data_IF_893128647440
#
_entry.id   IF_893128647440
#
_cell.length_a   1.000
_cell.length_b   1.000
_cell.length_c   1.000
_cell.angle_alpha   90.00
_cell.angle_beta   90.00
_cell.angle_gamma   90.00
#
_symmetry.space_group_name_H-M   'P 1'
#
loop_
_entity.id
_entity.type
_entity.pdbx_description
1 polymer ?
#
# COMPACT_ATOMS: atom_id res chain seq x y z
N UNK A 1 -8.53 -20.76 13.95
CA UNK A 1 -8.65 -21.74 13.29
C UNK A 1 -8.58 -23.00 12.87
N UNK A 2 -7.51 -23.80 13.99
CA UNK A 2 -7.00 -24.81 13.73
C UNK A 2 -8.19 -25.81 14.54
N UNK A 3 -9.07 -25.43 15.26
CA UNK A 3 -10.31 -26.18 15.43
C UNK A 3 -11.41 -26.32 14.92
N UNK A 4 -11.48 -25.49 13.92
CA UNK A 4 -12.60 -25.33 12.38
C UNK A 4 -11.81 -26.26 11.57
N UNK A 5 -10.67 -26.33 11.02
CA UNK A 5 -9.89 -27.02 10.04
C UNK A 5 -10.07 -28.39 10.38
N UNK A 6 -9.57 -28.95 11.63
CA UNK A 6 -9.37 -30.13 11.86
C UNK A 6 -11.11 -30.69 12.43
N UNK A 7 -11.80 -29.94 12.89
CA UNK A 7 -13.20 -30.41 12.86
C UNK A 7 -14.46 -30.50 11.53
N UNK A 8 -13.36 -29.53 10.33
CA UNK A 8 -13.87 -29.17 9.10
C UNK A 8 -15.63 -29.08 9.38
N UNK A 9 -15.39 -27.63 10.85
CA UNK A 9 -16.70 -27.21 11.23
C UNK A 9 -17.59 -26.38 10.11
N UNK A 10 -19.10 -26.51 9.79
CA UNK A 10 -19.47 -26.28 9.00
C UNK A 10 -19.56 -26.79 7.66
N UNK A 11 -18.50 -27.92 7.12
CA UNK A 11 -18.10 -28.23 6.22
C UNK A 11 -17.16 -27.64 4.94
N UNK A 12 -16.44 -26.41 5.75
CA UNK A 12 -15.64 -25.14 5.02
C UNK A 12 -14.51 -26.32 4.35
N UNK A 13 -14.23 -27.34 4.45
CA UNK A 13 -13.78 -28.21 3.72
C UNK A 13 -14.01 -28.49 2.31
N UNK A 14 -15.36 -28.46 2.52
CA UNK A 14 -16.18 -28.91 0.71
C UNK A 14 -15.71 -28.03 -0.06
N UNK A 15 -15.43 -26.89 0.43
CA UNK A 15 -15.39 -25.87 -0.64
C UNK A 15 -14.21 -25.10 -1.05
N UNK A 16 -13.36 -26.18 -0.62
CA UNK A 16 -11.56 -25.98 -1.10
C UNK A 16 -11.28 -27.24 -2.07
N UNK A 17 -10.78 -26.89 -3.03
CA UNK A 17 -10.22 -27.76 -4.13
C UNK A 17 -8.57 -27.85 -3.84
N UNK A 18 -8.39 -29.28 -4.44
CA UNK A 18 -6.67 -30.06 -5.19
C UNK A 18 -5.84 -28.41 -5.29
N UNK A 19 -4.88 -27.96 -4.97
CA UNK A 19 -4.41 -26.64 -5.47
C UNK A 19 -4.52 -25.54 -5.24
N UNK A 20 -6.03 -25.58 -3.92
CA UNK A 20 -6.23 -24.34 -3.75
C UNK A 20 -5.34 -23.75 -2.57
N UNK A 21 -4.71 -22.11 -2.73
CA UNK A 21 -4.11 -21.16 -1.74
C UNK A 21 -4.69 -20.74 -0.59
N UNK A 22 -4.86 -20.96 0.48
CA UNK A 22 -5.22 -20.21 1.91
C UNK A 22 -4.90 -19.32 1.96
N UNK A 23 -4.94 -18.14 1.44
CA UNK A 23 -4.56 -16.87 2.05
C UNK A 23 -4.80 -16.29 3.26
N UNK A 24 -4.00 -16.48 4.93
CA UNK A 24 -4.14 -16.32 5.93
C UNK A 24 -3.16 -14.78 6.69
N UNK A 25 -4.05 -14.11 7.34
CA UNK A 25 -2.82 -13.12 8.07
C UNK A 25 -2.05 -13.62 8.93
N UNK A 26 -0.97 -13.16 9.35
CA UNK A 26 0.35 -13.26 10.24
C UNK A 26 -0.55 -13.77 11.70
N UNK A 27 -1.43 -13.66 12.29
CA UNK A 27 -1.79 -14.11 13.60
C UNK A 27 -2.68 -15.46 13.67
N UNK A 28 -2.30 -16.02 12.27
CA UNK A 28 -2.64 -17.71 11.94
C UNK A 28 -1.68 -18.72 11.73
N UNK A 29 -0.22 -18.09 12.12
CA UNK A 29 0.82 -18.82 11.96
C UNK A 29 0.89 -19.60 12.63
N UNK A 30 0.06 -19.79 13.32
CA UNK A 30 0.11 -21.27 14.22
C UNK A 30 -0.73 -22.59 13.55
N UNK A 31 -1.46 -21.85 12.35
CA UNK A 31 -2.43 -23.09 11.56
C UNK A 31 -1.82 -23.53 10.44
N UNK A 32 -0.88 -22.81 9.79
CA UNK A 32 0.47 -23.33 8.94
C UNK A 32 0.08 -24.53 8.61
N UNK A 33 0.86 -25.26 9.67
CA UNK A 33 1.39 -27.02 9.93
C UNK A 33 0.19 -27.26 9.64
N UNK A 34 -1.23 -26.91 10.20
CA UNK A 34 -2.44 -28.00 10.24
C UNK A 34 -2.89 -27.33 8.61
N UNK A 35 -3.05 -26.46 8.40
CA UNK A 35 -3.49 -26.91 6.17
C UNK A 35 -2.29 -27.46 5.46
N UNK A 36 -1.43 -26.91 5.94
CA UNK A 36 -0.21 -27.99 4.81
C UNK A 36 -0.50 -29.10 5.35
N UNK A 37 -1.11 -29.95 6.47
CA UNK A 37 -1.27 -31.25 6.86
C UNK A 37 -2.35 -31.92 6.08
N UNK A 38 -3.52 -31.27 5.76
CA UNK A 38 -4.67 -31.49 5.13
C UNK A 38 -4.19 -31.31 3.50
N UNK A 39 -2.98 -30.71 2.82
CA UNK A 39 -2.44 -31.18 1.36
C UNK A 39 -3.04 -30.23 0.92
N UNK A 40 -2.76 -28.66 1.51
CA UNK A 40 -3.76 -27.55 1.12
C UNK A 40 -2.07 -26.66 1.07
N UNK A 41 -2.12 -25.36 -0.06
CA UNK A 41 -1.32 -24.63 0.05
C UNK A 41 -1.56 -23.13 0.56
N UNK A 42 -0.70 -22.79 1.31
CA UNK A 42 -0.67 -21.43 2.33
C UNK A 42 -0.03 -20.35 1.93
N UNK A 43 -0.65 -19.04 1.63
CA UNK A 43 0.04 -18.06 2.01
C UNK A 43 -0.20 -17.07 2.83
N UNK A 44 1.11 -16.53 3.54
CA UNK A 44 0.92 -15.14 4.12
C UNK A 44 2.17 -14.04 4.50
N UNK A 45 1.69 -12.69 4.61
CA UNK A 45 2.76 -12.11 4.60
C UNK A 45 3.50 -12.04 5.43
N UNK A 46 4.87 -12.39 4.86
CA UNK A 46 7.06 -12.77 5.08
C UNK A 46 6.82 -11.68 6.72
N UNK A 47 7.60 -12.07 7.29
CA UNK A 47 8.06 -11.41 8.56
C UNK A 47 9.09 -10.77 8.68
N UNK A 48 9.61 -9.86 8.54
CA UNK A 48 11.02 -8.91 8.92
C UNK A 48 11.94 -9.97 9.62
N UNK A 49 11.63 -10.73 10.80
CA UNK A 49 12.51 -11.61 11.64
C UNK A 49 13.73 -11.07 11.48
N UNK A 50 13.90 -9.89 11.82
CA UNK A 50 14.93 -9.02 12.53
C UNK A 50 15.90 -8.32 11.78
N UNK A 51 15.35 -8.54 10.59
CA UNK A 51 15.72 -7.09 9.07
C UNK A 51 14.98 -6.14 9.15
N UNK A 52 15.97 -5.31 8.54
CA UNK A 52 15.52 -4.00 8.49
C UNK A 52 14.40 -3.54 7.21
N UNK A 53 15.06 -4.56 6.43
CA UNK A 53 13.87 -4.21 5.21
C UNK A 53 13.64 -5.92 4.39
N UNK A 54 12.37 -6.08 4.38
CA UNK A 54 12.16 -6.84 3.41
C UNK A 54 13.17 -7.27 2.21
N UNK A 55 13.56 -8.71 1.48
CA UNK A 55 13.96 -9.01 0.63
C UNK A 55 13.03 -7.96 -1.20
N UNK A 56 13.45 -8.11 -2.08
CA UNK A 56 12.19 -7.58 -3.00
C UNK A 56 11.49 -8.63 -3.59
N UNK A 57 12.08 -10.10 -3.33
CA UNK A 57 10.88 -11.06 -3.32
C UNK A 57 10.17 -11.24 -2.17
N UNK A 58 10.39 -11.41 -1.09
CA UNK A 58 9.07 -10.99 0.22
C UNK A 58 8.23 -9.74 0.10
N UNK A 59 8.75 -8.74 -0.56
CA UNK A 59 8.03 -7.21 -0.27
C UNK A 59 7.11 -7.97 -1.72
N UNK A 60 7.53 -8.31 -2.72
CA UNK A 60 6.35 -8.49 -3.86
C UNK A 60 5.63 -9.65 -3.49
N UNK A 61 5.91 -10.44 -2.69
CA UNK A 61 5.00 -11.36 -2.27
C UNK A 61 4.10 -10.70 -1.31
N UNK A 62 4.63 -9.88 -0.56
CA UNK A 62 3.67 -9.62 0.61
C UNK A 62 2.41 -8.46 -0.13
N UNK A 63 2.63 -7.89 -1.46
CA UNK A 63 1.99 -7.16 -2.26
C UNK A 63 1.11 -8.12 -2.90
N UNK A 64 1.66 -9.31 -3.43
CA UNK A 64 0.51 -10.36 -3.88
C UNK A 64 -0.17 -10.69 -3.03
N UNK A 65 0.18 -10.65 -1.61
CA UNK A 65 -1.25 -11.25 -0.74
C UNK A 65 -2.22 -10.13 -0.38
N UNK A 66 -1.58 -9.16 -0.16
CA UNK A 66 -2.56 -7.87 -0.12
C UNK A 66 -3.45 -7.55 -1.15
N UNK A 67 -3.07 -7.93 -2.41
CA UNK A 67 -3.49 -7.34 -3.70
C UNK A 67 -5.00 -8.31 -3.80
N UNK A 68 -5.01 -9.89 -3.01
CA UNK A 68 -5.82 -10.57 -2.96
C UNK A 68 -6.99 -10.63 -1.87
N UNK A 69 -6.35 -10.10 -0.62
CA UNK A 69 -7.14 -9.96 0.12
C UNK A 69 -8.12 -8.63 0.37
N UNK A 70 -7.52 -7.52 -0.72
CA UNK A 70 -8.47 -6.61 -1.23
C UNK A 70 -10.06 -6.90 -0.81
N UNK A 71 -10.29 -7.75 -1.35
CA UNK A 71 -11.96 -8.74 -1.31
C UNK A 71 -12.21 -8.09 -0.20
N UNK A 72 -12.08 -9.25 0.60
CA UNK A 72 -12.40 -9.06 1.95
C UNK A 72 -11.76 -8.43 3.09
N UNK A 73 -11.12 -7.65 2.52
CA UNK A 73 -10.66 -5.93 3.49
C UNK A 73 -11.99 -4.60 2.85
N UNK A 74 -12.66 -5.15 1.62
CA UNK A 74 -13.33 -4.56 1.57
C UNK A 74 -14.77 -4.79 1.58
N UNK A 75 -15.41 -6.09 1.98
CA UNK A 75 -16.53 -6.08 2.77
C UNK A 75 -16.60 -6.17 4.23
N UNK A 76 -14.95 -6.68 4.72
CA UNK A 76 -15.28 -5.93 6.17
C UNK A 76 -15.29 -4.53 6.64
N UNK A 77 -15.01 -3.86 5.46
CA UNK A 77 -15.10 -1.89 5.65
C UNK A 77 -16.26 -1.46 5.67
N UNK A 78 -17.39 -2.43 4.79
CA UNK A 78 -19.00 -2.47 4.27
C UNK A 78 -19.53 -2.55 6.00
N UNK A 79 -19.12 -3.56 6.56
CA UNK A 79 -19.27 -3.64 7.85
C UNK A 79 -19.33 -2.88 9.02
N UNK A 80 -17.70 -2.56 9.14
CA UNK A 80 -17.13 -1.57 9.84
C UNK A 80 -17.79 0.08 9.63
N UNK A 81 -18.63 -0.12 8.37
CA UNK A 81 -19.51 1.36 7.80
C UNK A 81 -20.51 1.48 9.43
N UNK A 82 -20.96 0.71 9.53
CA UNK A 82 -21.83 0.37 10.82
C UNK A 82 -21.38 0.46 12.06
N UNK A 83 -21.46 2.17 13.08
CA UNK A 83 -20.67 2.47 14.12
C UNK A 83 -20.68 1.06 15.03
N UNK A 84 -21.37 0.28 15.59
CA UNK A 84 -21.94 -1.37 16.39
C UNK A 84 -20.40 -1.56 16.11
N UNK A 85 -20.17 -2.14 14.78
CA UNK A 85 -18.95 -3.43 13.97
C UNK A 85 -17.85 -2.34 14.10
N UNK A 86 -18.15 -1.02 14.23
CA UNK A 86 -16.71 -0.26 14.09
C UNK A 86 -15.91 -0.14 15.43
N UNK A 87 -16.90 -0.40 16.17
CA UNK A 87 -16.06 -0.15 17.70
C UNK A 87 -15.93 -1.83 18.72
N UNK A 88 -15.40 -1.69 19.61
CA UNK A 88 -15.62 -2.71 20.36
C UNK A 88 -16.94 -3.15 21.36
N UNK A 89 -17.64 -4.21 20.73
CA UNK A 89 -18.85 -5.03 21.14
C UNK A 89 -18.99 -5.04 22.60
N UNK A 90 -19.65 -5.09 23.48
CA UNK A 90 -19.90 -5.47 24.39
C UNK A 90 -20.30 -7.02 24.79
N UNK A 91 -19.44 -7.27 26.09
CA UNK A 91 -19.78 -9.17 26.05
C UNK A 91 -21.02 -9.36 26.05
N UNK A 92 -22.44 -8.46 26.50
CA UNK A 92 -23.73 -8.90 26.77
C UNK A 92 -24.32 -8.84 25.49
N UNK A 93 -23.76 -8.30 24.70
CA UNK A 93 -24.46 -8.54 23.17
C UNK A 93 -24.00 -9.72 22.18
N UNK A 94 -22.40 -9.92 23.01
CA UNK A 94 -22.69 -11.51 22.24
C UNK A 94 -23.67 -12.61 21.76
N UNK A 95 -24.92 -12.86 22.64
CA UNK A 95 -26.26 -13.58 21.86
C UNK A 95 -26.73 -13.06 20.88
N UNK A 96 -26.08 -12.18 20.49
CA UNK A 96 -27.32 -11.32 19.80
C UNK A 96 -26.29 -10.79 18.73
N UNK A 97 -25.19 -11.07 18.44
CA UNK A 97 -23.94 -10.95 17.49
C UNK A 97 -24.32 -11.11 15.73
N UNK A 98 -24.47 -12.70 16.34
CA UNK A 98 -24.96 -13.50 14.81
C UNK A 98 -26.06 -12.96 14.05
N UNK A 99 -26.53 -12.37 14.90
CA UNK A 99 -28.61 -11.32 14.42
C UNK A 99 -28.03 -10.31 14.44
N UNK A 100 -27.28 -9.80 14.77
CA UNK A 100 -26.73 -8.00 14.20
C UNK A 100 -25.98 -8.23 12.86
N UNK A 101 -25.31 -9.01 13.08
CA UNK A 101 -24.28 -9.26 11.72
C UNK A 101 -25.00 -9.68 10.80
N UNK A 102 -26.05 -10.85 10.46
CA UNK A 102 -26.73 -11.42 9.43
C UNK A 102 -27.95 -9.82 9.06
N UNK A 103 -27.90 -9.34 9.76
CA UNK A 103 -29.07 -8.01 9.84
C UNK A 103 -28.71 -6.84 8.74
N UNK A 104 -27.28 -6.56 8.98
CA UNK A 104 -25.96 -6.05 8.73
C UNK A 104 -26.01 -6.00 7.34
N UNK A 105 -24.99 -7.58 7.28
CA UNK A 105 -25.03 -8.05 5.52
C UNK A 105 -26.32 -8.19 4.87
N UNK A 106 -27.49 -8.55 5.33
CA UNK A 106 -28.39 -8.56 4.10
C UNK A 106 -28.82 -7.09 3.98
N UNK A 107 -28.79 -5.89 5.11
CA UNK A 107 -28.74 -4.55 4.22
C UNK A 107 -27.73 -3.86 3.31
N UNK A 108 -26.63 -4.66 3.29
CA UNK A 108 -25.10 -4.56 2.46
C UNK A 108 -25.39 -5.01 1.32
N UNK A 109 -26.30 -6.22 1.07
CA UNK A 109 -26.22 -6.84 0.06
C UNK A 109 -27.47 -6.38 -0.65
N UNK A 110 -28.65 -5.71 -0.07
CA UNK A 110 -29.76 -5.05 -0.47
C UNK A 110 -29.78 -4.20 -1.64
N UNK A 111 -29.29 -2.83 -0.47
CA UNK A 111 -28.79 -1.24 -1.08
C UNK A 111 -27.40 -1.35 -1.50
N UNK A 112 -26.26 -2.18 -1.32
CA UNK A 112 -25.22 -1.91 -1.83
C UNK A 112 -24.69 -2.45 -3.06
N UNK A 113 -24.12 -2.17 -4.15
CA UNK A 113 -23.38 -2.04 -5.29
C UNK A 113 -22.66 -3.73 -4.65
N UNK A 114 -22.66 -4.75 -5.65
CA UNK A 114 -21.83 -5.75 -5.62
C UNK A 114 -20.35 -5.23 -5.22
N UNK A 115 -19.39 -5.74 -4.60
CA UNK A 115 -18.12 -5.58 -4.19
C UNK A 115 -17.38 -5.76 -5.70
N UNK A 116 -16.72 -5.33 -6.67
CA UNK A 116 -16.30 -5.41 -7.82
C UNK A 116 -16.72 -6.67 -8.48
N UNK A 117 -17.10 -6.21 -9.59
CA UNK A 117 -16.51 -7.36 -11.02
C UNK A 117 -15.41 -7.60 -11.65
N UNK A 118 -14.74 -8.75 -11.60
CA UNK A 118 -13.67 -8.63 -12.32
C UNK A 118 -13.40 -8.24 -13.53
N UNK A 119 -12.52 -7.29 -14.30
CA UNK A 119 -12.82 -6.26 -15.41
C UNK A 119 -11.69 -7.29 -16.57
N UNK A 120 -11.54 -7.10 -17.46
CA UNK A 120 -10.80 -7.50 -18.51
C UNK A 120 -9.36 -7.41 -18.15
N UNK A 121 -9.55 -6.10 -17.87
CA UNK A 121 -7.65 -5.51 -17.47
C UNK A 121 -7.23 -6.30 -16.48
N UNK A 122 -8.53 -6.60 -15.48
CA UNK A 122 -7.05 -7.57 -14.15
C UNK A 122 -6.44 -8.26 -14.38
N UNK A 123 -6.90 -9.30 -15.44
CA UNK A 123 -6.40 -10.46 -15.80
C UNK A 123 -4.97 -9.75 -16.41
N UNK A 124 -4.59 -8.80 -17.12
CA UNK A 124 -3.36 -8.34 -17.61
C UNK A 124 -2.39 -7.50 -16.28
N UNK A 125 -3.29 -6.94 -15.50
CA UNK A 125 -2.12 -6.90 -14.07
C UNK A 125 -2.11 -8.22 -13.32
N UNK A 126 -3.02 -9.04 -13.42
CA UNK A 126 -2.40 -10.49 -12.97
C UNK A 126 -1.02 -11.14 -13.74
N UNK A 127 -1.21 -10.98 -14.87
CA UNK A 127 0.05 -11.73 -16.01
C UNK A 127 0.74 -10.57 -15.57
N UNK A 128 1.16 -9.28 -15.04
CA UNK A 128 1.99 -8.44 -15.07
C UNK A 128 2.94 -8.35 -13.29
N UNK A 129 1.69 -9.11 -12.53
CA UNK A 129 2.17 -9.75 -10.99
C UNK A 129 2.85 -10.83 -11.24
N UNK A 130 2.59 -11.62 -12.29
CA UNK A 130 3.33 -13.09 -11.78
C UNK A 130 4.64 -12.81 -12.77
N UNK A 131 5.03 -12.28 -14.13
CA UNK A 131 6.17 -11.96 -14.05
C UNK A 131 7.24 -11.08 -13.65
N UNK A 132 6.83 -10.61 -12.70
CA UNK A 132 7.38 -9.47 -11.71
C UNK A 132 7.93 -9.95 -10.35
N UNK A 133 6.89 -11.07 -9.73
CA UNK A 133 7.01 -11.41 -8.34
C UNK A 133 8.51 -11.67 -8.26
N UNK A 134 9.21 -12.57 -8.48
CA UNK A 134 10.36 -13.03 -8.35
C UNK A 134 11.71 -12.16 -8.96
N UNK A 135 11.34 -11.00 -9.46
CA UNK A 135 12.37 -9.89 -10.33
C UNK A 135 12.89 -9.09 -9.17
N UNK A 136 14.61 -9.27 -9.18
CA UNK A 136 15.24 -8.22 -8.09
C UNK A 136 14.86 -7.31 -8.69
N UNK A 137 15.07 -6.29 -7.71
CA UNK A 137 15.03 -4.64 -7.67
C UNK A 137 16.23 -3.95 -8.15
N UNK A 138 15.98 -3.49 -10.14
CA UNK A 138 17.14 -3.35 -10.55
C UNK A 138 17.44 -1.92 -10.05
N UNK A 139 16.93 -1.05 -8.94
CA UNK A 139 17.62 0.19 -9.18
C UNK A 139 18.34 -0.01 -7.38
N UNK A 140 18.11 -1.05 -6.76
CA UNK A 140 18.94 -1.30 -5.56
C UNK A 140 20.06 -2.18 -5.93
N UNK A 141 20.02 -3.53 -7.05
CA UNK A 141 21.32 -3.71 -7.33
C UNK A 141 22.05 -2.59 -8.00
N UNK A 142 21.95 -1.39 -8.48
CA UNK A 142 22.86 -0.21 -9.14
C UNK A 142 22.86 0.16 -8.12
N UNK A 143 22.25 0.77 -6.97
CA UNK A 143 22.86 1.66 -5.63
C UNK A 143 23.94 0.87 -4.89
N UNK A 144 23.69 -0.92 -4.59
CA UNK A 144 24.44 -1.81 -4.34
C UNK A 144 26.31 -1.55 -4.68
N UNK A 145 25.97 -2.31 -5.75
CA UNK A 145 27.19 -2.06 -7.04
C UNK A 145 27.75 -0.73 -7.20
N UNK A 146 27.41 0.37 -6.70
CA UNK A 146 27.97 1.21 -7.14
C UNK A 146 28.47 1.92 -5.50
N UNK A 147 27.84 1.32 -4.29
CA UNK A 147 28.18 1.71 -3.33
C UNK A 147 27.45 3.29 -2.58
N UNK A 148 26.46 3.47 -3.75
CA UNK A 148 25.54 4.66 -4.08
C UNK A 148 24.55 4.82 -2.27
N UNK A 149 24.54 3.72 -1.45
CA UNK A 149 23.74 3.60 -0.09
C UNK A 149 24.35 4.29 0.71
N UNK A 150 26.07 4.35 0.78
CA UNK A 150 26.85 4.41 1.79
C UNK A 150 27.76 5.79 1.29
N UNK A 151 27.90 5.62 0.19
CA UNK A 151 28.73 7.22 0.14
C UNK A 151 27.85 8.86 -0.81
N UNK A 152 27.58 8.89 0.35
CA UNK A 152 26.73 10.71 0.95
C UNK A 152 27.32 11.59 -0.46
N UNK A 153 28.93 11.47 -0.47
CA UNK A 153 29.62 12.65 -1.21
C UNK A 153 28.99 12.32 -2.86
N UNK A 154 28.33 11.56 -3.58
CA UNK A 154 27.84 11.16 -4.53
C UNK A 154 26.99 11.60 -4.79
N UNK A 155 26.18 12.54 -3.78
CA UNK A 155 24.77 13.14 -3.72
C UNK A 155 24.79 14.62 -3.36
N UNK A 156 24.85 15.32 -4.73
CA UNK A 156 24.34 17.00 -4.39
C UNK A 156 23.01 17.13 -4.43
N UNK A 157 22.60 18.36 -3.56
CA UNK A 157 21.20 18.76 -3.62
C UNK A 157 21.30 19.67 -4.44
N UNK A 158 19.70 19.54 -5.39
CA UNK A 158 19.89 20.27 -6.85
C UNK A 158 18.55 21.29 -6.20
N UNK A 159 18.21 22.53 -6.81
CA UNK A 159 16.84 23.16 -6.75
C UNK A 159 16.14 22.42 -7.87
N UNK A 160 14.82 22.67 -7.37
CA UNK A 160 13.91 22.02 -8.20
C UNK A 160 14.03 22.66 -9.60
N UNK A 161 14.49 23.64 -9.91
CA UNK A 161 14.32 24.33 -11.37
C UNK A 161 15.53 23.47 -12.03
N UNK A 162 16.27 23.32 -11.65
CA UNK A 162 17.34 22.45 -11.90
C UNK A 162 17.42 20.83 -12.97
N UNK A 163 15.97 19.98 -11.97
CA UNK A 163 15.53 18.75 -12.31
C UNK A 163 14.23 19.20 -13.27
N UNK A 164 13.82 20.51 -13.48
CA UNK A 164 12.34 20.37 -14.04
C UNK A 164 12.39 20.17 -15.68
N UNK A 165 13.45 20.35 -16.31
CA UNK A 165 13.33 20.62 -17.76
C UNK A 165 13.56 18.94 -18.33
N UNK A 166 13.72 18.17 -17.20
CA UNK A 166 14.58 16.57 -17.22
C UNK A 166 13.94 15.79 -16.71
N UNK A 167 12.38 16.09 -15.78
CA UNK A 167 12.13 14.97 -15.30
C UNK A 167 10.30 14.55 -15.98
N UNK A 168 9.82 13.75 -15.86
CA UNK A 168 8.76 13.21 -16.58
C UNK A 168 7.26 13.73 -16.35
N UNK A 169 6.31 14.33 -16.91
CA UNK A 169 5.12 14.63 -16.32
C UNK A 169 4.11 13.19 -16.98
N UNK A 170 3.70 12.83 -16.03
CA UNK A 170 3.03 11.76 -15.94
C UNK A 170 1.15 12.27 -15.26
N UNK A 171 0.55 11.65 -16.01
CA UNK A 171 -0.99 11.72 -15.82
C UNK A 171 -1.30 10.79 -14.44
N UNK A 172 -2.66 11.20 -13.75
CA UNK A 172 -2.92 10.21 -12.54
C UNK A 172 -3.25 8.59 -13.07
N UNK A 173 -3.41 8.64 -14.20
CA UNK A 173 -3.27 7.54 -14.85
C UNK A 173 -2.22 6.00 -14.90
N UNK A 174 -1.51 6.84 -15.76
CA UNK A 174 -0.01 6.73 -15.65
C UNK A 174 0.86 6.39 -13.99
N UNK A 175 0.11 7.24 -13.05
CA UNK A 175 0.23 6.82 -11.69
C UNK A 175 -0.29 5.55 -11.11
N UNK A 176 -1.78 5.63 -11.45
CA UNK A 176 -2.03 4.14 -10.75
C UNK A 176 -1.54 3.01 -11.71
N UNK A 177 -1.30 3.33 -12.43
CA UNK A 177 -0.19 1.73 -12.72
C UNK A 177 0.69 1.82 -12.34
N UNK A 178 1.78 2.45 -12.11
CA UNK A 178 3.16 2.47 -11.47
C UNK A 178 2.91 2.31 -9.82
N UNK A 179 1.61 2.27 -9.00
CA UNK A 179 1.40 2.22 -7.80
C UNK A 179 0.43 0.88 -7.63
N UNK A 180 -0.09 -0.02 -8.97
CA UNK A 180 -0.83 -1.06 -9.22
C UNK A 180 -1.80 -0.35 -8.25
N UNK A 181 -2.78 0.63 -8.62
CA UNK A 181 -3.83 1.08 -7.57
C UNK A 181 -3.72 2.54 -7.05
N UNK A 182 -5.00 2.94 -7.19
CA UNK A 182 -5.10 4.70 -6.38
C UNK A 182 -4.87 4.81 -5.23
N UNK A 183 -4.89 4.68 -4.05
CA UNK A 183 -4.58 4.66 -2.92
C UNK A 183 -3.83 4.54 -2.44
N UNK A 184 -2.41 4.48 -2.97
CA UNK A 184 -1.50 4.80 -2.91
C UNK A 184 -1.16 6.38 -3.21
N UNK A 185 -2.18 6.87 -4.38
CA UNK A 185 -1.80 8.10 -4.94
C UNK A 185 -2.95 9.13 -4.04
N UNK A 186 -3.83 8.79 -3.18
CA UNK A 186 -3.95 9.53 -2.57
C UNK A 186 -3.77 9.73 -0.74
N UNK A 187 -2.82 8.84 -0.40
CA UNK A 187 -1.80 8.65 0.47
C UNK A 187 -0.56 9.65 -0.08
N UNK A 188 -0.41 9.80 -0.99
CA UNK A 188 0.99 10.46 -1.71
C UNK A 188 0.47 11.98 -1.48
N UNK A 189 -0.39 12.14 -1.65
CA UNK A 189 -0.68 13.61 -1.87
C UNK A 189 -1.21 14.09 -0.36
N UNK A 190 -1.26 13.61 0.92
CA UNK A 190 -1.52 13.57 2.00
C UNK A 190 -0.27 14.31 2.70
N UNK A 191 0.38 13.22 2.02
CA UNK A 191 1.91 12.76 2.79
C UNK A 191 2.80 14.05 1.91
N UNK A 192 2.63 14.36 0.61
CA UNK A 192 3.11 15.33 0.10
C UNK A 192 2.73 16.70 0.71
N UNK A 193 1.77 16.80 1.29
CA UNK A 193 0.94 18.08 1.84
C UNK A 193 1.34 18.34 3.40
N UNK A 194 1.87 17.04 3.93
CA UNK A 194 1.89 17.25 5.41
C UNK A 194 3.92 17.73 5.49
N UNK A 195 4.65 17.37 4.54
CA UNK A 195 6.03 17.42 4.20
C UNK A 195 6.00 19.07 3.97
N UNK A 196 5.21 19.36 2.53
CA UNK A 196 4.98 20.51 2.08
C UNK A 196 4.58 21.49 3.11
N UNK A 197 3.52 21.67 4.07
CA UNK A 197 3.11 22.40 5.03
C UNK A 197 3.99 22.63 6.20
N UNK A 198 5.04 21.53 6.88
CA UNK A 198 6.19 21.58 7.77
C UNK A 198 7.23 22.25 7.93
N UNK A 199 7.85 22.39 5.91
CA UNK A 199 8.86 22.91 5.89
C UNK A 199 8.83 24.75 5.57
N UNK A 200 8.01 25.34 6.21
CA UNK A 200 7.43 26.85 6.10
C UNK A 200 5.79 27.20 6.18
N UNK A 201 6.03 27.88 7.24
CA UNK A 201 4.40 28.50 7.77
C UNK A 201 3.92 29.45 7.08
N UNK A 202 4.44 29.76 5.49
CA UNK A 202 4.23 30.50 4.45
C UNK A 202 3.06 29.44 3.50
N UNK A 203 3.39 27.80 4.14
CA UNK A 203 3.04 27.80 2.66
C UNK A 203 4.14 26.80 1.17
N UNK A 204 4.88 26.69 1.38
CA UNK A 204 5.82 27.01 0.64
C UNK A 204 6.95 25.91 0.50
N UNK A 205 6.46 24.68 1.45
CA UNK A 205 7.42 23.90 1.27
C UNK A 205 7.52 22.72 -0.04
N UNK A 206 9.06 22.48 -0.17
CA UNK A 206 9.36 21.56 -1.26
C UNK A 206 10.02 20.41 -0.63
N UNK A 207 9.99 19.02 -1.42
CA UNK A 207 10.92 18.27 -0.88
C UNK A 207 12.58 18.55 -1.49
N UNK A 208 13.41 18.21 -0.30
CA UNK A 208 14.57 18.25 -0.64
C UNK A 208 15.28 17.54 -1.94
N UNK A 209 15.96 17.60 -2.82
CA UNK A 209 15.81 16.71 -3.76
C UNK A 209 17.82 16.73 -3.77
N UNK A 210 18.16 15.23 -3.98
CA UNK A 210 19.68 15.26 -4.44
C UNK A 210 19.87 14.51 -5.40
N UNK A 211 20.91 14.97 -6.30
CA UNK A 211 20.90 14.00 -7.49
C UNK A 211 22.36 13.34 -7.38
N UNK A 212 22.07 11.96 -8.23
CA UNK A 212 23.78 11.27 -8.31
C UNK A 212 24.99 11.91 -8.97
N UNK A 213 25.98 12.11 -8.75
CA UNK A 213 27.07 12.71 -9.59
C UNK A 213 27.18 12.01 -10.91
N UNK A 214 27.42 10.64 -10.24
CA UNK A 214 27.60 9.45 -11.30
C UNK A 214 26.65 9.39 -12.68
N UNK A 215 25.06 9.64 -12.49
CA UNK A 215 24.35 9.05 -12.65
C UNK A 215 23.53 10.11 -12.67
N UNK A 216 23.28 11.07 -13.71
CA UNK A 216 22.27 12.24 -13.55
C UNK A 216 20.76 12.29 -13.28
N UNK A 217 20.18 10.94 -14.11
CA UNK A 217 19.33 10.62 -14.10
C UNK A 217 18.35 9.85 -12.90
N UNK A 218 19.30 9.72 -12.12
CA UNK A 218 18.85 8.83 -10.48
C UNK A 218 19.08 10.00 -9.41
N UNK A 219 17.58 10.38 -9.03
CA UNK A 219 17.65 11.21 -7.37
C UNK A 219 17.31 10.47 -6.67
N UNK A 220 17.71 11.22 -5.84
CA UNK A 220 17.17 10.63 -4.06
C UNK A 220 16.29 11.88 -3.72
N UNK A 221 15.58 11.24 -3.11
CA UNK A 221 14.37 12.61 -2.29
C UNK A 221 14.23 12.28 -0.76
N UNK A 222 15.36 12.50 0.13
CA UNK A 222 14.99 12.59 1.57
C UNK A 222 13.79 12.95 2.26
N UNK A 223 13.46 11.68 3.01
CA UNK A 223 11.56 11.93 3.74
C UNK A 223 11.69 11.51 5.12
N UNK A 224 11.22 12.63 5.99
CA UNK A 224 11.30 11.63 7.15
C UNK A 224 9.70 10.59 7.27
N UNK A 225 9.96 9.64 7.73
CA UNK A 225 8.75 9.09 8.27
C UNK A 225 7.73 9.86 8.82
N UNK A 226 6.60 9.10 8.96
CA UNK A 226 5.37 9.81 9.90
C UNK A 226 5.49 9.50 10.91
N UNK A 227 5.66 8.15 11.26
CA UNK A 227 5.72 7.44 11.91
C UNK A 227 6.80 7.41 13.43
N UNK A 228 7.68 7.87 13.30
CA UNK A 228 8.83 8.03 13.73
C UNK A 228 9.83 8.97 13.59
N UNK A 229 9.81 10.13 14.03
CA UNK A 229 10.65 11.44 14.12
C UNK A 229 12.01 11.58 13.65
N UNK A 230 12.97 10.06 14.44
CA UNK A 230 14.70 10.12 14.26
C UNK A 230 14.88 9.33 12.44
N UNK A 231 13.83 8.22 11.60
CA UNK A 231 13.66 8.35 10.78
C UNK A 231 13.62 8.87 9.24
N UNK A 232 14.64 9.21 8.47
CA UNK A 232 14.82 9.59 7.50
C UNK A 232 14.73 8.81 6.32
N UNK A 233 13.79 8.49 5.31
CA UNK A 233 14.03 7.60 4.40
C UNK A 233 14.80 8.01 3.10
N UNK A 234 15.02 7.53 2.48
CA UNK A 234 15.65 7.49 0.95
C UNK A 234 15.26 7.06 -0.16
N UNK A 235 13.96 7.55 -0.43
CA UNK A 235 13.22 7.16 -2.08
C UNK A 235 14.40 7.65 -3.03
N UNK A 236 14.56 6.71 -3.80
CA UNK A 236 15.21 6.96 -4.88
C UNK A 236 14.52 6.06 -6.49
N UNK A 237 14.52 7.36 -7.23
CA UNK A 237 14.31 7.37 -8.65
C UNK A 237 14.90 7.46 -9.63
N UNK A 238 14.94 6.47 -10.65
CA UNK A 238 15.48 6.60 -11.77
C UNK A 238 14.32 6.93 -12.91
N UNK A 239 15.25 7.95 -14.08
CA UNK A 239 13.21 8.03 -15.34
C UNK A 239 14.68 8.46 -16.20
N UNK A 240 13.70 8.70 -17.14
CA UNK A 240 14.34 9.64 -18.47
C UNK A 240 13.23 10.72 -18.58
N UNK A 241 13.66 11.58 -19.71
CA UNK A 241 12.82 12.97 -19.91
C UNK A 241 11.30 12.10 -20.10
N UNK A 242 10.72 11.36 -20.43
CA UNK A 242 9.46 10.94 -20.70
C UNK A 242 8.52 10.28 -19.73
N UNK A 243 9.75 8.63 -18.99
CA UNK A 243 8.82 8.07 -17.84
C UNK A 243 9.92 7.76 -17.05
N UNK A 244 9.29 7.17 -15.67
CA UNK A 244 9.94 6.32 -14.88
C UNK A 244 10.69 5.16 -15.33
N UNK A 245 11.96 5.36 -14.89
CA UNK A 245 12.88 4.01 -14.86
C UNK A 245 12.54 3.00 -13.86
N UNK A 246 12.55 3.26 -12.84
CA UNK A 246 12.28 2.35 -11.40
C UNK A 246 12.95 2.62 -10.24
N UNK A 247 12.62 2.65 -9.32
CA UNK A 247 12.41 2.96 -7.71
C UNK A 247 13.46 2.16 -7.00
N UNK A 248 13.48 2.76 -5.94
CA UNK A 248 13.43 1.88 -4.78
C UNK A 248 13.67 2.97 -3.36
N UNK A 249 13.02 2.23 -2.17
CA UNK A 249 13.52 3.21 -1.00
C UNK A 249 13.94 2.19 0.31
N UNK A 250 14.87 2.81 1.19
CA UNK A 250 15.48 2.07 2.31
C UNK A 250 14.21 1.74 3.82
N UNK A 251 13.04 1.98 3.06
CA UNK A 251 11.72 2.03 4.44
C UNK A 251 11.43 0.16 4.22
N UNK A 252 10.90 -0.36 5.56
CA UNK A 252 10.75 -1.86 5.28
C UNK A 252 10.55 -2.96 4.00
N UNK A 253 9.19 -2.16 3.63
CA UNK A 253 8.52 -2.65 1.69
C UNK A 253 9.74 -2.13 0.60
N UNK A 254 10.39 -0.80 0.49
CA UNK A 254 11.06 -0.22 -0.44
C UNK A 254 11.62 -1.37 -1.48
N UNK A 255 12.00 -2.42 -1.24
CA UNK A 255 12.37 -3.27 -2.26
C UNK A 255 11.55 -3.95 -3.37
N UNK A 256 10.17 -3.32 -2.82
CA UNK A 256 9.06 -4.06 -3.61
C UNK A 256 8.89 -3.39 -4.89
N UNK A 257 8.78 -4.02 -6.57
CA UNK A 257 8.40 -3.64 -7.69
C UNK A 257 7.30 -3.79 -8.23
N UNK A 258 6.06 -4.51 -7.40
CA UNK A 258 4.66 -4.41 -7.57
C UNK A 258 4.00 -3.23 -6.52
N UNK A 259 4.57 -2.18 -7.40
CA UNK A 259 3.72 -1.25 -6.49
C UNK A 259 4.97 -0.23 -6.22
N UNK A 260 4.63 0.65 -5.42
CA UNK A 260 5.93 1.43 -4.33
C UNK A 260 5.43 1.43 -3.25
N UNK A 261 6.20 1.86 -2.62
CA UNK A 261 5.93 2.49 -0.68
C UNK A 261 5.43 3.64 -0.75
N UNK A 262 4.83 4.52 -0.17
CA UNK A 262 4.02 5.74 0.14
C UNK A 262 5.03 6.88 0.08
N UNK A 263 6.28 6.69 0.66
CA UNK A 263 7.91 7.45 0.33
C UNK A 263 8.04 7.78 -1.17
N UNK A 264 7.74 6.44 -1.81
CA UNK A 264 8.03 6.84 -3.64
C UNK A 264 6.72 7.32 -4.07
N UNK A 265 5.27 7.30 -3.81
CA UNK A 265 4.76 7.43 -4.28
C UNK A 265 4.63 8.53 -4.59
N UNK A 266 4.74 9.32 -2.86
CA UNK A 266 5.06 10.74 -2.90
C UNK A 266 5.40 11.91 -3.10
N UNK A 267 7.16 11.01 -3.53
CA UNK A 267 7.98 11.67 -4.14
C UNK A 267 7.75 11.79 -5.89
N UNK A 268 7.04 10.85 -6.45
CA UNK A 268 6.67 10.83 -7.80
C UNK A 268 5.46 11.51 -8.22
N UNK A 269 4.61 11.55 -6.89
CA UNK A 269 2.87 12.25 -7.20
C UNK A 269 3.03 14.22 -6.76
N UNK A 270 4.45 14.24 -6.09
CA UNK A 270 4.73 15.62 -5.92
C UNK A 270 5.74 16.28 -7.12
N UNK A 271 6.41 15.19 -7.98
CA UNK A 271 7.36 15.31 -9.14
C UNK A 271 6.61 16.01 -10.09
N UNK A 272 5.55 14.67 -10.39
CA UNK A 272 5.26 14.73 -11.41
C UNK A 272 3.90 15.55 -11.59
N UNK A 273 2.77 16.03 -10.41
CA UNK A 273 1.52 16.42 -10.44
C UNK A 273 1.06 17.70 -9.71
N UNK A 274 1.55 17.75 -8.26
CA UNK A 274 0.96 18.40 -8.25
C UNK A 274 1.95 19.74 -8.43
N UNK A 275 3.18 19.80 -8.73
CA UNK A 275 3.83 20.74 -9.13
C UNK A 275 2.75 21.53 -10.65
N UNK A 276 2.32 20.73 -11.11
CA UNK A 276 1.35 21.43 -12.48
C UNK A 276 -0.39 21.63 -12.65
N UNK A 277 -0.53 21.20 -11.32
CA UNK A 277 -2.01 21.76 -10.42
C UNK A 277 -2.21 23.13 -10.26
N UNK A 278 -2.43 23.98 -11.00
CA UNK A 278 -2.24 25.58 -11.34
C UNK A 278 -3.87 25.97 -10.02
N UNK A 279 -4.87 24.68 -9.73
CA UNK A 279 -5.29 25.18 -9.28
C UNK A 279 -5.75 24.26 -7.63
N UNK A 280 -5.40 25.48 -6.54
CA UNK A 280 -5.35 25.29 -5.39
C UNK A 280 -6.79 24.71 -4.82
N UNK A 281 -7.01 23.27 -5.16
CA UNK A 281 -8.33 23.05 -4.55
C UNK A 281 -8.36 23.02 -2.73
N UNK A 282 -8.51 23.71 -2.22
CA UNK A 282 -8.99 24.08 -1.11
C UNK A 282 -9.96 23.37 -0.69
N UNK A 283 -9.58 22.86 0.36
CA UNK A 283 -10.56 21.09 1.55
C UNK A 283 -12.00 22.52 1.67
N UNK A 284 -13.27 22.20 1.49
CA UNK A 284 -14.42 22.81 1.96
C UNK A 284 -14.73 22.46 3.24
N UNK A 285 -14.22 22.93 4.48
CA UNK A 285 -14.18 22.93 5.68
C UNK A 285 -15.58 23.80 5.81
N UNK A 286 -16.52 23.55 5.76
CA UNK A 286 -18.00 23.79 6.35
C UNK A 286 -19.26 23.54 5.26
N UNK A 287 -19.05 22.52 4.20
CA UNK A 287 -20.16 22.28 3.57
C UNK A 287 -20.40 20.60 3.81
N UNK A 288 -20.29 20.12 4.84
CA UNK A 288 -20.62 19.02 4.86
C UNK A 288 -21.91 18.00 4.33
N UNK A 289 -23.32 19.40 4.55
CA UNK A 289 -24.76 18.74 4.35
C UNK A 289 -24.90 18.51 2.89
N UNK A 290 -23.61 18.84 2.09
CA UNK A 290 -23.64 18.86 0.30
C UNK A 290 -22.57 17.53 0.09
N UNK A 291 -22.63 17.07 0.89
CA UNK A 291 -21.43 15.65 0.34
C UNK A 291 -22.65 14.85 0.84
N UNK A 292 -23.13 14.48 1.56
CA UNK A 292 -24.32 13.33 1.72
C UNK A 292 -24.60 12.97 0.53
N UNK A 293 -23.66 11.98 -0.20
CA UNK A 293 -24.39 11.16 -1.75
C UNK A 293 -24.98 9.87 -1.01
N UNK A 294 -25.71 9.62 -1.72
CA UNK A 294 -26.67 8.28 -1.44
C UNK A 294 -25.97 7.05 -1.68
N UNK A 295 -25.80 6.37 -0.62
CA UNK A 295 -25.12 4.78 -0.62
C UNK A 295 -24.58 4.35 -1.49
N UNK A 296 -25.55 4.71 -2.87
CA UNK A 296 -25.34 3.60 -4.11
C UNK A 296 -24.32 4.05 -5.14
N UNK A 297 -24.24 5.60 -4.50
CA UNK A 297 -23.10 6.27 -5.41
C UNK A 297 -21.46 6.39 -4.62
N UNK A 298 -21.52 5.70 -3.91
CA UNK A 298 -21.02 5.40 -2.74
C UNK A 298 -19.42 4.71 -3.54
N UNK A 299 -18.78 4.86 -4.51
CA UNK A 299 -17.74 3.83 -5.07
C UNK A 299 -16.82 3.35 -4.45
N UNK A 300 -17.25 2.30 -4.57
CA UNK A 300 -16.58 0.97 -3.32
C UNK A 300 -14.75 0.72 -3.54
N UNK A 301 -14.63 1.61 -5.16
CA UNK A 301 -13.36 1.58 -5.03
C UNK A 301 -12.46 2.41 -4.72
N UNK A 302 -12.48 1.71 -3.38
CA UNK A 302 -11.58 1.80 -2.28
C UNK A 302 -10.50 0.68 -2.60
N UNK A 303 -9.48 1.11 -3.01
CA UNK A 303 -7.97 -0.78 -3.03
C UNK A 303 -7.56 -0.49 -1.42
N UNK A 304 -8.04 -1.10 -0.74
CA UNK A 304 -7.57 -1.37 0.48
C UNK A 304 -6.44 -2.07 0.47
N UNK A 305 -5.20 -1.54 0.21
CA UNK A 305 -3.88 -1.45 1.42
C UNK A 305 -3.92 -0.72 2.44
N UNK A 306 -4.62 -0.88 3.46
CA UNK A 306 -4.08 -1.36 4.22
C UNK A 306 -2.90 -2.40 4.27
N UNK A 307 -1.42 -1.46 4.38
CA UNK A 307 -0.46 -1.85 4.56
C UNK A 307 -0.96 -1.72 6.38
N UNK A 308 -1.91 -2.16 7.24
CA UNK A 308 -1.78 -2.48 8.12
C UNK A 308 -0.34 -2.26 8.88
N UNK A 309 0.35 -0.94 8.81
CA UNK A 309 1.44 -0.75 9.74
C UNK A 309 1.75 -0.69 10.97
N UNK A 310 1.19 -2.24 11.02
CA UNK A 310 0.91 -2.10 12.88
C UNK A 310 3.00 -3.03 12.85
N UNK A 311 3.14 -1.88 13.55
CA UNK A 311 4.74 -2.30 14.35
C UNK A 311 4.45 -2.41 15.51
N UNK A 312 3.52 -3.67 15.31
CA UNK A 312 3.45 -4.22 16.91
C UNK A 312 4.79 -5.45 16.90
N UNK A 313 5.92 -4.90 16.16
CA UNK A 313 7.32 -5.87 16.75
C UNK A 313 7.49 -5.07 17.83
N UNK A 314 7.28 -3.93 18.61
CA UNK A 314 8.15 -2.78 19.66
C UNK A 314 7.01 -3.30 20.81
N UNK A 315 5.67 -4.57 20.69
CA UNK A 315 5.55 -5.04 22.11
C UNK A 315 6.65 -6.51 22.68
N UNK A 316 7.82 -6.62 22.32
CA UNK A 316 8.62 -7.39 23.42
C UNK A 316 8.10 -6.93 24.80
N UNK A 317 7.19 -7.59 25.59
CA UNK A 317 6.81 -8.30 26.85
C UNK A 317 8.24 -8.34 27.76
N UNK A 318 8.53 -7.39 27.72
CA UNK A 318 9.33 -7.44 29.44
C UNK A 318 8.51 -7.34 30.51
#
# INVERSE_FOLDING_TARGET
>A
MNDILLRNTDNILNWLEECDILVVDRGFRDSISVIQALGLDVAMPPFLDGKRQFSSEEANQSRCITKVRWVVEAANRRIKQFKYFANTVQNSSLPYLESDLSIVCSLINRYQTPIATSKPEDKGIGEKIMRLINQKNKIQLLLEENNLLRRSSQWETINHDQLMDSFPIMSEEDMGDLTFGVFQLKRARAYAEEKCSITDLTGIGKYSIQRCLMIPNLIRVPTKSAYADRITHHPTIQFTDDHILGWWCDCYIGGRFLGCCSHISSAIWFLCCERWQTRKRHMPSGTYMSLAIDAIQVSDFYDSSDDDDDDTSLYSLS
#
